data_IF_966094335748
#
_entry.id   IF_966094335748
#
_cell.length_a   1.000
_cell.length_b   1.000
_cell.length_c   1.000
_cell.angle_alpha   90.00
_cell.angle_beta   90.00
_cell.angle_gamma   90.00
#
_symmetry.space_group_name_H-M   'P 1'
#
loop_
_entity.id
_entity.type
_entity.pdbx_description
1 polymer ?
#
# COMPACT_ATOMS: atom_id res chain seq x y z
N UNK A 1 -12.38 -14.21 10.54
CA UNK A 1 -11.19 -15.62 10.17
C UNK A 1 -10.54 -15.75 11.43
N UNK A 2 -10.40 -17.02 11.53
CA UNK A 2 -9.45 -16.78 12.24
C UNK A 2 -7.78 -17.05 11.90
N UNK A 3 -7.09 -16.54 12.93
CA UNK A 3 -5.80 -16.91 12.94
C UNK A 3 -4.99 -18.00 12.22
N UNK A 4 -4.26 -17.97 11.87
CA UNK A 4 -3.79 -19.86 11.10
C UNK A 4 -2.51 -20.16 12.56
N UNK A 5 -3.08 -21.04 13.06
CA UNK A 5 -2.53 -21.42 14.22
C UNK A 5 -1.27 -21.58 14.32
N UNK A 6 -0.36 -21.72 13.29
CA UNK A 6 0.88 -21.71 13.21
C UNK A 6 1.62 -20.14 13.62
N UNK A 7 1.02 -19.03 13.31
CA UNK A 7 1.37 -17.67 13.87
C UNK A 7 1.21 -17.14 15.22
N UNK A 8 0.38 -18.03 16.08
CA UNK A 8 -0.61 -18.13 17.63
C UNK A 8 0.72 -18.79 18.42
N UNK A 9 2.00 -17.88 18.49
CA UNK A 9 2.66 -18.35 19.23
C UNK A 9 4.06 -17.63 19.80
N UNK A 10 3.96 -17.02 21.11
CA UNK A 10 5.12 -16.26 21.43
C UNK A 10 6.54 -15.86 20.64
N UNK A 11 6.91 -17.19 20.51
CA UNK A 11 8.06 -17.09 20.11
C UNK A 11 7.52 -16.43 18.59
N UNK A 12 6.56 -16.76 17.29
CA UNK A 12 6.77 -16.08 16.38
C UNK A 12 6.08 -14.69 16.54
N UNK A 13 5.48 -14.23 17.85
CA UNK A 13 5.08 -12.74 17.97
C UNK A 13 6.81 -11.86 18.04
N UNK A 14 7.80 -12.73 18.85
CA UNK A 14 8.60 -11.94 19.14
C UNK A 14 9.61 -11.56 17.21
N UNK A 15 9.56 -12.85 16.76
CA UNK A 15 10.17 -13.39 15.74
C UNK A 15 10.04 -12.15 14.82
N UNK A 16 8.32 -11.69 14.64
CA UNK A 16 7.91 -10.75 13.81
C UNK A 16 7.86 -9.26 14.21
N UNK A 17 8.39 -9.12 15.58
CA UNK A 17 8.56 -7.99 16.41
C UNK A 17 9.75 -7.86 15.41
N UNK A 18 11.20 -8.47 15.78
CA UNK A 18 12.61 -8.14 15.24
C UNK A 18 12.60 -8.24 13.31
N UNK A 19 12.07 -8.57 13.17
CA UNK A 19 11.32 -8.83 11.80
C UNK A 19 10.84 -6.74 11.13
N UNK A 20 9.84 -6.62 11.82
CA UNK A 20 9.22 -5.38 11.80
C UNK A 20 10.09 -4.24 12.49
N UNK A 21 10.71 -4.28 13.55
CA UNK A 21 11.54 -3.44 13.55
C UNK A 21 12.99 -3.53 12.60
N UNK A 22 13.68 -4.26 12.12
CA UNK A 22 14.47 -4.58 11.09
C UNK A 22 13.87 -4.00 9.90
N UNK A 23 13.20 -3.67 9.34
CA UNK A 23 12.18 -3.21 7.98
C UNK A 23 12.28 -1.77 8.49
N UNK A 24 11.74 -1.18 9.86
CA UNK A 24 11.27 -0.14 10.00
C UNK A 24 13.03 0.62 10.02
N UNK A 25 13.89 -0.09 10.72
CA UNK A 25 15.37 0.79 10.57
C UNK A 25 15.70 1.17 9.38
N UNK A 26 15.64 -0.30 8.28
CA UNK A 26 15.93 -0.13 6.98
C UNK A 26 15.03 1.33 6.23
N UNK A 27 13.77 1.16 6.46
CA UNK A 27 13.26 2.49 6.13
C UNK A 27 13.27 3.92 6.52
N UNK A 28 13.87 3.67 7.87
CA UNK A 28 14.61 5.37 8.50
C UNK A 28 15.78 5.57 8.08
N UNK A 29 16.56 4.57 7.48
CA UNK A 29 18.05 5.04 6.75
C UNK A 29 17.96 5.42 5.64
N UNK A 30 16.90 4.84 4.50
CA UNK A 30 16.74 5.54 3.44
C UNK A 30 16.52 6.83 3.11
N UNK A 31 17.56 7.59 2.28
CA UNK A 31 17.15 8.72 2.00
C UNK A 31 16.62 9.38 0.48
N UNK A 32 15.70 9.01 0.67
CA UNK A 32 14.79 9.11 -0.60
C UNK A 32 14.73 10.88 -1.02
N UNK A 33 15.12 10.86 -2.26
CA UNK A 33 15.09 12.43 -2.65
C UNK A 33 13.78 12.51 -3.71
N UNK A 34 13.89 11.64 -4.40
CA UNK A 34 12.40 11.81 -5.55
C UNK A 34 12.28 9.97 -6.03
N UNK A 35 10.84 9.94 -6.48
CA UNK A 35 10.13 8.48 -6.90
C UNK A 35 10.20 8.55 -8.61
N UNK A 36 11.18 9.40 -9.52
CA UNK A 36 10.67 9.71 -10.25
C UNK A 36 9.90 10.44 -10.86
N UNK A 37 9.29 10.78 -12.28
CA UNK A 37 8.59 11.86 -12.92
C UNK A 37 7.24 10.54 -12.86
N UNK A 38 6.27 11.37 -13.10
CA UNK A 38 4.65 10.42 -13.42
C UNK A 38 5.17 10.02 -14.30
N UNK A 39 4.34 8.98 -14.36
CA UNK A 39 4.08 7.74 -15.87
C UNK A 39 3.10 8.35 -16.49
N UNK A 40 2.83 9.08 -17.57
CA UNK A 40 1.42 9.42 -18.13
C UNK A 40 1.64 8.66 -19.54
N UNK A 41 2.76 8.57 -20.47
CA UNK A 41 2.18 7.33 -21.20
C UNK A 41 2.25 6.29 -21.45
N UNK A 42 1.42 5.71 -22.48
CA UNK A 42 1.45 4.00 -22.13
C UNK A 42 2.95 3.39 -22.84
N UNK A 43 3.50 4.18 -23.26
CA UNK A 43 4.43 3.62 -24.21
C UNK A 43 5.53 3.58 -23.49
N UNK A 44 6.00 4.62 -21.88
CA UNK A 44 6.48 5.00 -21.19
C UNK A 44 6.06 3.59 -20.28
N UNK A 45 5.11 3.42 -19.54
CA UNK A 45 4.10 2.15 -19.01
C UNK A 45 4.38 0.97 -19.09
N UNK A 46 4.71 0.95 -20.37
CA UNK A 46 4.58 -0.76 -21.49
C UNK A 46 6.29 -1.04 -21.27
N UNK A 47 7.21 -0.26 -21.34
CA UNK A 47 8.49 0.12 -20.95
C UNK A 47 8.84 -0.31 -19.71
N UNK A 48 8.27 0.32 -18.36
CA UNK A 48 8.63 0.14 -17.03
C UNK A 48 8.05 -1.24 -16.70
N UNK A 49 6.85 -1.95 -17.28
CA UNK A 49 6.44 -2.92 -17.26
C UNK A 49 7.05 -3.91 -17.60
N UNK A 50 7.96 -4.18 -19.05
CA UNK A 50 8.73 -5.18 -19.42
C UNK A 50 9.92 -5.62 -18.46
N UNK A 51 10.30 -4.13 -18.11
CA UNK A 51 11.67 -3.46 -17.35
C UNK A 51 11.24 -4.62 -15.86
N UNK A 52 9.73 -4.51 -14.82
CA UNK A 52 9.56 -5.39 -13.94
C UNK A 52 9.46 -6.56 -14.20
N UNK A 53 8.51 -6.85 -15.72
CA UNK A 53 8.68 -8.50 -15.62
C UNK A 53 9.99 -9.03 -15.50
N UNK A 54 10.56 -8.75 -16.47
CA UNK A 54 12.07 -9.18 -16.47
C UNK A 54 12.67 -9.42 -15.43
N UNK A 55 13.21 -8.29 -14.25
CA UNK A 55 13.68 -8.35 -13.30
C UNK A 55 12.78 -9.05 -12.49
N UNK A 56 11.58 -9.63 -12.24
CA UNK A 56 10.42 -10.90 -11.86
C UNK A 56 11.04 -11.70 -12.27
N UNK A 57 10.72 -12.38 -13.16
CA UNK A 57 11.01 -13.74 -14.04
C UNK A 57 12.87 -14.08 -13.31
N UNK A 58 13.82 -13.10 -13.64
CA UNK A 58 15.36 -13.32 -13.03
C UNK A 58 15.50 -13.89 -11.51
N UNK A 59 14.89 -12.80 -11.05
CA UNK A 59 14.71 -13.22 -9.41
C UNK A 59 13.87 -14.28 -9.25
N UNK A 60 13.42 -14.89 -9.85
CA UNK A 60 12.86 -16.09 -9.82
C UNK A 60 13.06 -17.31 -9.92
N UNK A 61 14.36 -16.46 -10.66
CA UNK A 61 14.94 -17.74 -11.78
C UNK A 61 14.02 -18.56 -12.80
N UNK A 62 13.23 -17.98 -13.68
CA UNK A 62 12.29 -18.28 -14.52
C UNK A 62 12.81 -17.81 -15.52
N UNK A 63 13.24 -18.83 -16.35
CA UNK A 63 13.45 -18.85 -17.94
C UNK A 63 12.18 -18.34 -18.88
N UNK A 64 13.00 -17.80 -19.95
CA UNK A 64 12.16 -16.55 -20.65
C UNK A 64 10.90 -16.95 -21.58
N UNK A 65 10.54 -18.66 -21.22
CA UNK A 65 9.79 -19.15 -21.98
C UNK A 65 8.29 -18.62 -21.70
N UNK A 66 7.54 -17.56 -22.73
CA UNK A 66 6.10 -18.25 -22.92
C UNK A 66 4.64 -18.04 -22.29
N UNK A 67 5.46 -17.34 -21.05
CA UNK A 67 4.11 -17.48 -20.16
C UNK A 67 3.47 -15.46 -20.69
N UNK A 68 2.01 -15.74 -20.94
CA UNK A 68 1.37 -15.23 -21.48
C UNK A 68 1.38 -13.87 -20.94
N UNK A 69 2.15 -12.66 -21.04
CA UNK A 69 2.17 -11.32 -20.32
C UNK A 69 0.66 -10.19 -20.26
N UNK A 70 0.03 -10.21 -18.77
CA UNK A 70 -1.26 -9.77 -18.60
C UNK A 70 -1.13 -7.97 -19.04
N UNK A 71 -1.96 -7.67 -20.12
CA UNK A 71 -2.18 -6.03 -20.17
C UNK A 71 -2.17 -5.28 -19.53
N UNK A 72 -1.13 -4.13 -19.77
CA UNK A 72 -1.77 -2.91 -18.67
C UNK A 72 -2.18 -1.83 -19.26
N UNK A 73 -3.26 -1.48 -18.38
CA UNK A 73 -3.90 -0.45 -18.86
C UNK A 73 -3.78 0.33 -17.78
N UNK A 74 -3.59 1.85 -18.27
CA UNK A 74 -2.68 3.11 -17.39
C UNK A 74 -4.30 3.83 -17.26
N UNK A 75 -4.83 4.52 -16.53
CA UNK A 75 -5.81 5.26 -15.89
C UNK A 75 -5.37 7.02 -15.93
N UNK A 76 -5.75 7.74 -15.77
CA UNK A 76 -5.62 9.13 -15.66
C UNK A 76 -6.93 9.61 -14.16
N UNK A 77 -7.21 8.80 -13.64
CA UNK A 77 -7.79 9.33 -12.49
C UNK A 77 -7.11 10.22 -11.33
N UNK A 78 -5.97 10.05 -11.31
CA UNK A 78 -5.40 11.35 -10.48
C UNK A 78 -4.96 12.28 -11.24
N UNK A 79 -4.53 12.45 -12.78
CA UNK A 79 -4.55 13.76 -13.60
C UNK A 79 -5.93 14.08 -13.84
N UNK A 80 -6.93 13.98 -13.75
CA UNK A 80 -8.46 14.01 -14.04
C UNK A 80 -8.80 14.59 -12.47
N UNK A 81 -8.04 14.26 -11.33
CA UNK A 81 -8.78 14.45 -9.62
C UNK A 81 -8.36 15.86 -9.63
N UNK A 82 -6.92 16.17 -10.24
CA UNK A 82 -6.57 17.91 -9.65
C UNK A 82 -7.91 18.79 -10.08
N UNK A 83 -8.57 18.22 -11.66
CA UNK A 83 -8.77 18.86 -12.00
C UNK A 83 -10.47 19.23 -11.57
N UNK A 84 -11.18 17.89 -11.10
CA UNK A 84 -12.40 17.99 -10.45
C UNK A 84 -12.38 18.72 -9.06
N UNK A 85 -11.07 18.52 -8.64
CA UNK A 85 -10.73 19.46 -7.43
C UNK A 85 -11.33 20.90 -7.52
N UNK A 86 -10.38 21.53 -8.49
CA UNK A 86 -10.53 22.90 -8.84
C UNK A 86 -11.70 23.23 -8.59
N UNK A 87 -12.70 22.94 -9.41
CA UNK A 87 -13.87 22.75 -10.16
C UNK A 87 -14.81 22.83 -8.78
N UNK A 88 -14.51 21.91 -7.83
CA UNK A 88 -15.37 21.98 -6.59
C UNK A 88 -14.81 22.92 -5.37
N UNK A 89 -13.61 23.16 -5.54
CA UNK A 89 -13.49 24.44 -4.61
C UNK A 89 -13.75 25.65 -5.20
N UNK A 90 -13.98 26.21 -6.70
CA UNK A 90 -14.95 27.26 -7.19
C UNK A 90 -16.10 27.51 -7.29
N UNK A 91 -17.20 26.13 -6.92
CA UNK A 91 -17.82 25.94 -6.56
C UNK A 91 -18.65 26.41 -5.50
N UNK A 92 -18.18 25.86 -4.84
CA UNK A 92 -17.74 25.87 -2.81
C UNK A 92 -17.68 27.19 -2.65
N UNK A 93 -16.31 27.58 -2.76
CA UNK A 93 -15.79 28.56 -2.28
C UNK A 93 -16.87 29.97 -1.92
N UNK A 94 -18.10 30.49 -2.82
CA UNK A 94 -18.35 31.51 -2.64
C UNK A 94 -19.48 31.32 -1.21
N UNK A 95 -19.96 30.30 -1.51
CA UNK A 95 -20.30 30.03 -0.13
C UNK A 95 -19.87 29.60 1.25
N UNK A 96 -18.61 29.81 0.76
CA UNK A 96 -18.33 29.82 2.35
C UNK A 96 -17.40 30.80 2.42
N UNK A 97 -16.97 31.64 1.09
CA UNK A 97 -16.74 33.42 1.73
C UNK A 97 -18.03 33.88 2.26
N UNK A 98 -18.65 34.02 1.83
CA UNK A 98 -20.36 34.39 2.21
C UNK A 98 -20.52 33.99 4.06
N UNK A 99 -20.65 32.84 4.68
CA UNK A 99 -21.03 32.51 5.55
C UNK A 99 -19.35 32.91 6.67
N UNK A 100 -18.25 33.40 5.96
CA UNK A 100 -17.32 33.45 6.97
C UNK A 100 -17.46 35.15 6.75
N UNK A 101 -17.62 35.86 6.09
CA UNK A 101 -18.36 36.94 6.25
C UNK A 101 -19.55 37.67 7.20
N UNK A 102 -20.75 36.69 7.11
CA UNK A 102 -21.68 36.60 8.24
C UNK A 102 -20.98 36.62 9.65
N UNK A 103 -20.14 35.35 9.77
CA UNK A 103 -20.06 35.10 11.12
C UNK A 103 -18.71 36.22 11.69
N UNK A 104 -17.74 36.60 10.91
CA UNK A 104 -17.06 37.97 11.07
C UNK A 104 -17.75 38.92 11.40
N UNK A 105 -18.79 39.58 10.69
CA UNK A 105 -19.83 40.73 11.01
C UNK A 105 -20.62 40.83 12.40
N UNK A 106 -20.29 39.65 13.00
CA UNK A 106 -21.14 39.46 14.51
C UNK A 106 -19.73 39.93 15.55
N UNK A 107 -20.28 40.89 16.30
CA UNK A 107 -19.51 41.90 16.87
C UNK A 107 -18.96 40.88 18.50
N UNK A 108 -19.91 40.01 18.84
CA UNK A 108 -19.94 38.70 19.67
C UNK A 108 -18.75 38.48 20.02
N UNK A 109 -17.59 37.82 21.22
CA UNK A 109 -16.97 36.94 21.88
C UNK A 109 -17.25 35.98 22.17
N UNK A 110 -18.50 35.40 22.68
CA UNK A 110 -19.29 34.31 22.93
C UNK A 110 -18.66 33.21 22.37
N UNK A 111 -18.66 32.02 22.88
CA UNK A 111 -17.85 30.64 22.84
C UNK A 111 -18.62 30.41 21.55
N UNK A 112 -20.00 30.08 21.70
CA UNK A 112 -21.07 29.84 20.39
C UNK A 112 -20.59 30.33 18.81
N UNK A 113 -19.96 31.65 19.07
CA UNK A 113 -19.47 32.22 17.88
C UNK A 113 -18.45 31.98 17.87
N UNK A 114 -17.19 31.45 18.39
CA UNK A 114 -15.77 30.90 18.16
C UNK A 114 -16.28 29.57 17.54
N UNK A 115 -17.37 29.03 18.06
CA UNK A 115 -17.55 27.30 17.11
C UNK A 115 -17.93 27.25 16.04
N UNK A 116 -18.76 28.82 15.90
CA UNK A 116 -19.26 28.69 14.23
C UNK A 116 -18.19 28.88 13.36
N UNK A 117 -17.10 29.85 13.88
CA UNK A 117 -16.03 30.49 12.86
C UNK A 117 -14.98 29.54 12.74
N UNK A 118 -15.00 28.41 13.65
CA UNK A 118 -14.31 27.12 13.38
C UNK A 118 -14.83 26.16 12.93
N UNK A 119 -15.81 26.04 12.86
CA UNK A 119 -16.66 25.42 12.04
C UNK A 119 -16.76 24.96 10.31
N UNK A 120 -16.58 26.98 10.11
CA UNK A 120 -16.71 27.64 8.91
C UNK A 120 -15.13 27.48 8.38
N UNK A 121 -14.12 27.64 9.22
CA UNK A 121 -12.56 27.36 8.94
C UNK A 121 -12.38 25.61 8.21
N UNK A 122 -13.18 25.13 9.07
CA UNK A 122 -12.76 23.73 8.62
C UNK A 122 -13.56 22.86 7.84
N UNK A 123 -14.89 23.53 6.97
CA UNK A 123 -15.27 23.85 5.76
C UNK A 123 -14.33 24.12 4.80
N UNK A 124 -13.68 25.00 4.96
CA UNK A 124 -12.74 25.79 4.22
C UNK A 124 -11.71 24.95 3.50
N UNK A 125 -11.15 24.14 4.73
CA UNK A 125 -9.72 22.78 4.67
C UNK A 125 -10.66 21.94 3.92
N UNK A 126 -11.79 21.15 3.96
CA UNK A 126 -12.16 20.48 3.90
C UNK A 126 -12.31 20.04 2.00
N UNK A 127 -12.14 20.42 1.20
CA UNK A 127 -11.69 20.23 0.22
C UNK A 127 -10.48 19.45 -0.30
N UNK A 128 -9.51 20.18 0.61
CA UNK A 128 -7.98 19.89 0.86
C UNK A 128 -7.94 18.32 1.11
N UNK A 129 -8.35 18.33 2.30
CA UNK A 129 -8.84 16.61 2.71
C UNK A 129 -9.18 15.70 2.22
N UNK A 130 -10.31 16.15 1.38
CA UNK A 130 -10.87 14.35 0.22
C UNK A 130 -10.46 14.78 -0.98
N UNK A 131 -9.71 16.28 -1.33
CA UNK A 131 -8.32 15.55 -2.44
C UNK A 131 -7.47 15.03 -2.16
N UNK A 132 -7.01 15.34 -0.85
CA UNK A 132 -5.54 13.82 0.08
C UNK A 132 -6.37 13.00 -0.03
N UNK A 133 -7.53 12.43 0.67
CA UNK A 133 -8.41 11.36 0.67
C UNK A 133 -8.03 9.95 -0.65
N UNK A 134 -8.71 11.06 -1.62
CA UNK A 134 -9.22 10.75 -3.02
C UNK A 134 -7.59 10.24 -3.52
N UNK A 135 -7.04 10.73 -3.63
CA UNK A 135 -5.55 10.92 -4.03
C UNK A 135 -4.85 9.45 -3.45
N UNK A 136 -4.96 9.71 -2.39
CA UNK A 136 -4.01 8.41 -1.14
C UNK A 136 -4.74 7.28 -2.03
N UNK A 137 -6.14 7.22 -2.12
CA UNK A 137 -7.06 6.24 -2.45
C UNK A 137 -6.99 5.38 -4.27
N UNK A 138 -6.69 6.50 -4.85
CA UNK A 138 -6.12 6.40 -6.20
C UNK A 138 -4.88 5.77 -6.20
N UNK A 139 -3.64 6.16 -5.69
CA UNK A 139 -2.49 6.06 -5.54
C UNK A 139 -2.18 5.00 -5.64
N UNK A 140 -3.25 3.88 -4.20
CA UNK A 140 -3.09 2.67 -4.06
C UNK A 140 -4.43 1.45 -4.56
N UNK A 141 -5.03 2.38 -5.42
CA UNK A 141 -5.73 1.36 -6.25
C UNK A 141 -5.17 0.78 -7.88
N UNK A 142 -4.86 0.26 -7.21
CA UNK A 142 -3.70 -0.67 -8.70
C UNK A 142 -4.41 -2.29 -7.86
N UNK A 143 -4.46 -3.12 -9.40
CA UNK A 143 -5.00 -4.36 -9.42
C UNK A 143 -5.08 -5.23 -10.48
N UNK A 144 -4.63 -6.39 -9.86
CA UNK A 144 -5.11 -7.62 -11.04
C UNK A 144 -6.20 -8.32 -11.31
N UNK A 145 -6.38 -8.01 -12.56
CA UNK A 145 -7.97 -8.51 -12.71
C UNK A 145 -8.01 -9.66 -14.02
N UNK A 146 -8.45 -11.19 -13.78
CA UNK A 146 -8.64 -12.13 -14.31
C UNK A 146 -9.59 -12.59 -15.09
N UNK A 147 -10.00 -12.34 -16.41
CA UNK A 147 -11.30 -12.20 -16.96
C UNK A 147 -11.72 -13.65 -17.49
N UNK A 148 -12.43 -14.46 -17.48
CA UNK A 148 -12.24 -15.83 -17.62
C UNK A 148 -12.18 -16.18 -19.25
N UNK A 149 -12.82 -15.23 -19.87
CA UNK A 149 -12.76 -15.18 -21.31
C UNK A 149 -11.60 -13.70 -22.00
N UNK A 150 -10.79 -12.97 -21.41
CA UNK A 150 -9.80 -11.95 -21.98
C UNK A 150 -8.77 -12.19 -21.06
N UNK A 151 -7.79 -11.55 -21.84
CA UNK A 151 -6.42 -11.90 -21.26
C UNK A 151 -6.44 -10.98 -19.68
N UNK A 152 -5.56 -11.27 -18.98
CA UNK A 152 -5.45 -10.93 -17.55
C UNK A 152 -4.81 -9.69 -18.05
N UNK A 153 -5.34 -8.86 -16.85
CA UNK A 153 -5.39 -7.19 -16.66
C UNK A 153 -4.65 -6.43 -15.58
N UNK A 154 -3.28 -5.75 -15.75
CA UNK A 154 -3.05 -5.04 -14.57
C UNK A 154 -3.63 -3.49 -14.73
N UNK A 155 -4.34 -3.34 -13.84
CA UNK A 155 -4.73 -1.96 -14.26
C UNK A 155 -4.43 -1.15 -12.85
N UNK A 156 -3.42 0.23 -13.28
CA UNK A 156 -3.05 1.41 -12.71
C UNK A 156 -3.16 2.53 -13.36
N UNK A 157 -2.90 3.91 -11.97
CA UNK A 157 -2.89 4.79 -12.31
C UNK A 157 -1.30 5.81 -12.55
N UNK A 158 -1.62 6.97 -13.43
CA UNK A 158 -0.63 7.95 -13.56
C UNK A 158 0.25 7.99 -11.97
N UNK A 159 1.20 6.83 -12.15
CA UNK A 159 1.92 6.70 -10.16
C UNK A 159 3.38 7.63 -11.14
N UNK A 160 3.99 8.23 -9.71
CA UNK A 160 5.62 8.39 -10.12
C UNK A 160 6.38 6.74 -10.47
N UNK A 161 7.62 6.83 -11.52
CA UNK A 161 7.71 5.68 -11.79
C UNK A 161 8.35 4.74 -11.33
N UNK A 162 9.08 4.88 -10.01
CA UNK A 162 9.40 4.40 -9.07
C UNK A 162 8.11 3.65 -8.07
N UNK A 163 7.41 4.28 -7.99
CA UNK A 163 5.99 3.90 -7.25
C UNK A 163 5.00 2.93 -8.05
N UNK A 164 5.13 3.17 -9.19
CA UNK A 164 4.98 2.56 -10.62
C UNK A 164 5.46 1.14 -10.65
N UNK A 165 6.75 0.79 -10.64
CA UNK A 165 7.13 0.14 -10.72
C UNK A 165 6.96 -1.35 -9.71
N UNK A 166 6.79 -0.75 -8.21
CA UNK A 166 6.75 -1.31 -6.83
C UNK A 166 5.51 -2.02 -6.94
N UNK A 167 4.37 -1.00 -7.13
CA UNK A 167 3.02 -1.76 -7.48
C UNK A 167 2.44 -2.66 -8.66
N UNK A 168 3.23 -2.32 -9.62
CA UNK A 168 3.25 -3.30 -10.70
C UNK A 168 3.85 -4.70 -10.49
N UNK A 169 4.84 -4.77 -9.76
CA UNK A 169 5.72 -6.05 -9.26
C UNK A 169 4.72 -6.68 -8.28
N UNK A 170 3.83 -6.34 -7.76
CA UNK A 170 2.80 -6.92 -7.00
C UNK A 170 1.84 -7.32 -7.69
N UNK A 171 1.57 -6.45 -8.51
CA UNK A 171 0.69 -7.21 -9.41
C UNK A 171 0.55 -8.01 -10.07
N UNK A 172 2.17 -8.29 -10.82
CA UNK A 172 2.90 -9.52 -11.93
C UNK A 172 3.41 -10.24 -11.34
N UNK A 173 3.23 -10.20 -10.11
CA UNK A 173 3.62 -11.17 -8.77
C UNK A 173 2.02 -12.03 -8.91
N UNK A 174 1.04 -11.35 -8.36
CA UNK A 174 -0.29 -12.23 -8.32
C UNK A 174 -0.27 -13.24 -10.19
N UNK A 175 -0.60 -11.98 -10.99
CA UNK A 175 -0.51 -12.69 -12.46
C UNK A 175 0.52 -14.11 -12.52
N UNK A 176 2.03 -14.33 -11.93
CA UNK A 176 2.67 -15.21 -12.10
C UNK A 176 1.96 -16.48 -10.85
N UNK A 177 1.59 -15.80 -9.79
CA UNK A 177 1.03 -16.86 -9.06
C UNK A 177 0.14 -17.56 -9.82
N UNK A 178 -1.04 -16.96 -10.12
CA UNK A 178 -1.77 -17.58 -10.73
C UNK A 178 -1.56 -18.35 -12.23
N UNK A 179 -0.46 -18.16 -12.71
CA UNK A 179 -0.13 -19.34 -13.66
C UNK A 179 0.57 -20.29 -13.39
N UNK A 180 1.42 -20.82 -12.32
CA UNK A 180 2.40 -21.46 -11.79
C UNK A 180 1.41 -22.23 -11.02
N UNK A 181 0.64 -22.10 -9.91
CA UNK A 181 -0.55 -22.68 -8.68
C UNK A 181 -1.59 -22.56 -9.35
N UNK A 182 -1.91 -23.52 -10.19
CA UNK A 182 -3.34 -23.04 -10.67
C UNK A 182 -4.52 -23.92 -9.10
N UNK A 183 -5.27 -22.89 -9.82
CA UNK A 183 -6.73 -23.44 -8.53
C UNK A 183 -6.89 -22.45 -6.99
N UNK A 184 -8.00 -22.79 -6.79
CA UNK A 184 -8.72 -21.47 -5.09
C UNK A 184 -7.63 -21.63 -4.24
N UNK A 185 -6.66 -21.06 -4.70
CA UNK A 185 -5.46 -20.25 -3.63
C UNK A 185 -6.39 -20.04 -2.61
N UNK A 186 -5.79 -19.84 -1.40
CA UNK A 186 -6.17 -18.89 -0.03
C UNK A 186 -5.66 -17.78 -0.42
N UNK A 187 -6.72 -16.63 -0.17
CA UNK A 187 -6.46 -15.00 -0.90
C UNK A 187 -5.29 -14.41 -0.01
N UNK A 188 -5.12 -14.79 1.42
CA UNK A 188 -3.68 -15.06 2.10
C UNK A 188 -2.66 -15.35 1.85
N UNK A 189 -2.20 -16.27 1.00
CA UNK A 189 -1.38 -16.96 0.70
C UNK A 189 -0.65 -16.32 -0.89
N UNK A 190 -1.46 -16.08 -1.40
CA UNK A 190 -1.27 -14.98 -3.03
C UNK A 190 -1.24 -14.02 -2.65
N UNK A 191 -1.69 -13.22 -1.30
CA UNK A 191 -1.40 -11.26 -0.95
C UNK A 191 0.17 -11.79 -0.30
N UNK A 192 0.65 -12.87 0.37
CA UNK A 192 2.14 -12.77 0.97
C UNK A 192 3.33 -13.58 -0.12
N UNK A 193 2.85 -14.24 -0.94
CA UNK A 193 3.76 -14.89 -1.88
C UNK A 193 4.02 -13.30 -2.82
N UNK A 194 3.10 -12.67 -3.38
CA UNK A 194 3.16 -11.49 -3.72
C UNK A 194 4.11 -10.41 -3.46
N UNK A 195 3.75 -10.41 -2.44
CA UNK A 195 4.48 -8.78 -0.97
C UNK A 195 5.85 -9.55 -1.19
N UNK A 196 6.10 -10.89 -1.01
CA UNK A 196 7.59 -11.13 -0.91
C UNK A 196 8.80 -11.34 -2.17
N UNK A 197 7.84 -11.27 -3.34
CA UNK A 197 8.15 -11.30 -4.29
C UNK A 197 8.31 -9.51 -5.16
N UNK A 198 7.41 -9.20 -4.66
CA UNK A 198 7.67 -7.41 -4.66
C UNK A 198 8.73 -7.27 -3.72
N UNK A 199 8.84 -7.43 -2.80
CA UNK A 199 10.22 -7.29 -1.88
C UNK A 199 11.80 -7.34 -2.85
N UNK A 200 11.37 -8.52 -3.25
CA UNK A 200 12.61 -9.46 -3.89
C UNK A 200 13.18 -8.40 -5.17
N UNK A 201 11.86 -8.07 -6.01
CA UNK A 201 12.55 -7.51 -7.29
C UNK A 201 12.68 -5.76 -6.64
N UNK A 202 12.16 -4.84 -5.88
CA UNK A 202 12.28 -3.62 -4.83
C UNK A 202 13.65 -3.61 -4.27
N UNK A 203 14.40 -4.70 -4.06
CA UNK A 203 15.87 -4.96 -3.31
C UNK A 203 16.87 -4.77 -4.80
N UNK A 204 16.38 -5.97 -5.65
CA UNK A 204 17.21 -6.31 -7.10
C UNK A 204 17.49 -4.70 -7.65
N UNK A 205 15.85 -3.85 -7.97
CA UNK A 205 16.15 -2.69 -8.76
C UNK A 205 16.76 -1.49 -7.53
N UNK A 206 16.77 -1.21 -6.16
CA UNK A 206 17.92 -1.05 -5.76
C UNK A 206 19.00 -1.31 -5.88
N UNK A 207 19.40 -2.42 -5.93
CA UNK A 207 20.98 -2.34 -6.25
C UNK A 207 21.00 -2.18 -7.48
N UNK A 208 20.45 -2.69 -8.24
CA UNK A 208 20.40 -2.13 -9.96
C UNK A 208 20.65 -0.88 -10.53
N UNK A 209 19.85 0.09 -9.63
CA UNK A 209 19.81 1.44 -9.88
C UNK A 209 20.72 2.20 -9.02
N UNK A 210 20.79 2.02 -7.71
CA UNK A 210 21.99 2.68 -6.99
C UNK A 210 20.71 3.77 -6.05
N UNK A 211 19.71 3.46 -6.10
CA UNK A 211 18.46 4.29 -5.81
C UNK A 211 17.25 4.07 -4.28
N UNK A 212 17.70 4.63 -3.14
CA UNK A 212 17.08 4.25 -2.27
C UNK A 212 15.17 4.08 -2.08
N UNK A 213 15.04 4.94 -3.23
CA UNK A 213 13.64 5.07 -3.40
C UNK A 213 12.76 3.42 -3.78
N UNK A 214 13.38 2.95 -4.42
CA UNK A 214 12.85 1.91 -4.60
C UNK A 214 12.35 0.80 -3.68
N UNK A 215 12.89 0.98 -2.47
CA UNK A 215 12.71 0.41 -1.16
C UNK A 215 11.47 0.92 -0.64
N UNK A 216 11.45 2.42 -1.11
CA UNK A 216 10.29 2.86 0.07
C UNK A 216 8.77 2.54 0.27
N UNK A 217 8.20 2.20 -1.18
CA UNK A 217 6.95 1.61 -1.36
C UNK A 217 6.75 1.10 -0.55
N UNK A 218 7.28 -0.41 -1.02
CA UNK A 218 6.95 -1.82 -0.32
C UNK A 218 7.38 -1.66 0.79
N UNK A 219 8.42 -1.03 1.53
CA UNK A 219 8.35 -1.38 2.78
C UNK A 219 7.30 -0.29 3.56
N UNK A 220 7.17 1.03 3.25
CA UNK A 220 5.54 1.31 3.91
C UNK A 220 4.73 0.47 3.77
N UNK A 221 4.22 -0.38 2.82
CA UNK A 221 3.29 -1.16 3.00
C UNK A 221 3.77 -2.99 3.64
N UNK A 222 4.83 -2.96 3.64
CA UNK A 222 4.77 -4.35 4.23
C UNK A 222 5.08 -4.15 5.86
N UNK A 223 5.96 -3.07 6.42
CA UNK A 223 5.89 -2.24 8.48
C UNK A 223 4.34 -2.20 7.97
N UNK A 224 3.23 -1.82 7.44
CA UNK A 224 2.14 -1.65 7.69
C UNK A 224 0.80 -2.73 8.26
N UNK A 225 1.65 -3.79 7.10
CA UNK A 225 0.98 -5.66 7.06
C UNK A 225 1.68 -5.72 8.46
N UNK A 226 3.25 -6.00 8.59
CA UNK A 226 3.67 -6.52 9.89
C UNK A 226 3.17 -5.88 10.69
N UNK A 227 2.85 -4.82 10.98
CA UNK A 227 2.51 -4.29 12.24
C UNK A 227 1.22 -4.77 12.62
N UNK A 228 0.11 -4.59 11.86
CA UNK A 228 -1.01 -5.33 12.09
C UNK A 228 -1.01 -6.27 12.16
N UNK A 229 -0.18 -7.37 11.76
CA UNK A 229 -0.31 -8.91 12.23
C UNK A 229 0.12 -9.09 13.56
N UNK A 230 1.01 -8.18 13.95
CA UNK A 230 1.80 -8.38 15.35
C UNK A 230 1.16 -8.01 16.29
N UNK A 231 -0.19 -6.65 16.13
CA UNK A 231 -1.53 -5.93 16.65
C UNK A 231 -2.17 -7.24 17.15
N UNK A 232 -2.66 -8.01 15.94
CA UNK A 232 -3.71 -9.30 15.97
C UNK A 232 -3.02 -10.26 16.53
N UNK A 233 -2.12 -10.86 16.53
CA UNK A 233 -1.62 -11.83 17.44
C UNK A 233 -1.66 -11.83 18.84
N UNK A 234 -1.13 -10.19 18.72
CA UNK A 234 -0.52 -9.64 20.36
C UNK A 234 -2.36 -9.78 21.19
N UNK A 235 -2.94 -9.64 20.41
CA UNK A 235 -4.60 -9.53 21.24
C UNK A 235 -4.66 -11.03 21.24
N UNK A 236 -4.70 -11.63 20.77
CA UNK A 236 -4.91 -12.93 20.78
C UNK A 236 -3.71 -14.03 21.72
N UNK A 237 -2.85 -13.80 22.17
CA UNK A 237 -2.02 -13.71 23.59
C UNK A 237 -2.06 -13.17 24.72
N UNK A 238 -3.09 -11.97 24.06
CA UNK A 238 -2.95 -11.25 25.52
C UNK A 238 -1.76 -10.38 26.11
N UNK A 239 -0.88 -10.38 25.23
CA UNK A 239 0.06 -9.25 25.40
C UNK A 239 0.14 -8.01 24.61
N UNK A 240 0.75 -7.28 25.96
CA UNK A 240 1.32 -6.10 25.54
C UNK A 240 2.16 -5.95 24.29
N UNK A 241 2.14 -5.01 23.20
CA UNK A 241 3.37 -4.99 22.17
C UNK A 241 4.58 -3.50 22.92
N UNK A 242 6.13 -4.30 22.37
CA UNK A 242 6.56 -2.88 23.00
C UNK A 242 6.54 -1.59 22.46
N UNK A 243 6.85 -0.71 23.25
CA UNK A 243 6.31 0.18 23.46
C UNK A 243 7.05 0.90 21.61
N UNK A 244 8.46 1.13 21.38
CA UNK A 244 8.80 0.51 20.05
C UNK A 244 8.50 0.63 19.09
N UNK A 245 7.19 -0.80 19.06
CA UNK A 245 6.45 -1.09 17.51
C UNK A 245 5.11 -0.48 17.83
N UNK A 246 4.64 -0.21 18.99
CA UNK A 246 3.37 0.73 19.04
C UNK A 246 3.55 2.21 18.58
N UNK A 247 4.68 2.76 18.47
CA UNK A 247 4.83 3.97 18.02
C UNK A 247 5.45 4.12 16.44
N UNK A 248 5.15 2.95 15.85
CA UNK A 248 5.72 2.89 14.25
C UNK A 248 4.58 3.56 13.69
N UNK A 249 4.78 4.19 12.68
CA UNK A 249 3.71 5.02 12.42
C UNK A 249 2.86 4.22 11.05
N UNK A 250 1.77 3.68 10.43
CA UNK A 250 1.64 3.13 9.12
C UNK A 250 0.23 3.62 8.32
N UNK A 251 0.10 2.95 7.69
CA UNK A 251 -1.05 4.05 6.77
C UNK A 251 -2.21 3.11 7.21
N UNK A 252 -2.18 1.99 7.74
CA UNK A 252 -3.49 1.28 8.38
C UNK A 252 -3.51 2.21 9.85
N UNK A 253 -4.64 3.04 10.22
CA UNK A 253 -4.47 4.18 11.09
C UNK A 253 -6.39 3.87 11.40
N UNK A 254 -6.70 3.23 12.24
CA UNK A 254 -7.98 3.19 12.99
C UNK A 254 -8.98 4.51 13.76
N UNK A 255 -7.76 5.45 13.93
CA UNK A 255 -8.53 6.42 14.59
C UNK A 255 -9.03 7.43 13.62
N UNK A 256 -10.50 7.40 13.82
CA UNK A 256 -11.18 8.51 12.77
C UNK A 256 -11.21 9.98 13.12
N UNK A 257 -10.75 10.44 14.03
CA UNK A 257 -10.41 12.07 14.16
C UNK A 257 -9.32 11.90 13.43
N UNK A 258 -7.60 11.24 13.26
CA UNK A 258 -6.73 11.14 12.81
C UNK A 258 -6.93 11.16 11.68
N UNK A 259 -7.75 10.16 10.75
CA UNK A 259 -8.17 10.09 9.46
C UNK A 259 -8.99 11.48 8.84
N UNK A 260 -9.76 11.90 9.32
CA UNK A 260 -10.33 13.02 9.34
C UNK A 260 -9.65 14.16 9.31
N UNK A 261 -8.49 14.57 9.96
CA UNK A 261 -7.67 15.27 10.30
C UNK A 261 -6.63 15.18 9.03
N UNK A 262 -5.96 14.26 8.81
CA UNK A 262 -4.97 13.70 7.99
C UNK A 262 -5.57 13.40 6.37
N UNK A 263 -6.75 13.47 6.21
CA UNK A 263 -7.06 12.81 4.99
C UNK A 263 -6.51 11.29 4.59
N UNK A 264 -6.44 10.76 5.29
CA UNK A 264 -5.84 9.06 5.16
C UNK A 264 -7.02 8.36 5.42
N UNK A 265 -6.84 7.46 3.94
CA UNK A 265 -8.06 6.73 3.78
C UNK A 265 -8.44 5.22 4.67
N UNK A 266 -9.52 5.04 4.77
CA UNK A 266 -10.21 3.54 5.18
C UNK A 266 -9.46 2.59 4.56
N UNK A 267 -9.26 1.53 5.41
CA UNK A 267 -8.82 0.12 4.79
C UNK A 267 -10.24 -1.05 5.23
N UNK A 268 -10.40 -1.83 4.16
CA UNK A 268 -11.38 -2.94 4.38
C UNK A 268 -10.29 -3.91 5.16
N UNK A 269 -11.29 -4.23 6.57
CA UNK A 269 -10.24 -5.30 7.83
C UNK A 269 -9.91 -5.96 7.44
N UNK A 270 -11.06 -7.02 6.49
CA UNK A 270 -10.77 -8.33 5.83
C UNK A 270 -9.61 -8.62 5.29
N UNK A 271 -9.70 -7.48 3.63
CA UNK A 271 -8.73 -7.45 3.20
C UNK A 271 -7.33 -7.33 3.80
N UNK A 272 -7.56 -6.33 4.66
CA UNK A 272 -5.66 -6.34 5.49
C UNK A 272 -5.62 -7.54 6.14
N UNK A 273 -6.34 -7.83 6.78
CA UNK A 273 -5.94 -9.24 7.62
C UNK A 273 -5.22 -10.64 6.79
N UNK A 274 -5.97 -10.44 5.38
CA UNK A 274 -4.94 -11.35 4.29
C UNK A 274 -3.88 -10.96 4.06
N UNK A 275 -3.76 -9.97 3.74
CA UNK A 275 -2.09 -9.27 3.31
C UNK A 275 -1.30 -9.06 4.20
N UNK A 276 -2.04 -8.50 5.57
CA UNK A 276 -1.18 -8.94 6.83
C UNK A 276 -0.55 -10.60 7.25
N UNK A 277 -1.63 -11.26 7.01
CA UNK A 277 -1.07 -12.86 7.59
C UNK A 277 -0.24 -13.51 6.92
N UNK A 278 -0.68 -12.90 5.19
CA UNK A 278 0.61 -13.41 4.18
C UNK A 278 1.39 -13.04 4.29
N UNK A 279 1.82 -11.71 4.41
CA UNK A 279 2.85 -11.06 4.92
C UNK A 279 3.73 -11.70 5.32
N UNK A 280 3.09 -11.69 6.77
CA UNK A 280 3.96 -12.16 8.28
C UNK A 280 4.41 -13.66 7.98
N UNK A 281 3.52 -14.55 7.59
CA UNK A 281 4.04 -16.17 7.22
C UNK A 281 4.90 -16.37 6.14
N UNK A 282 4.89 -15.28 4.70
CA UNK A 282 5.85 -15.42 4.15
C UNK A 282 7.06 -14.86 4.23
N UNK A 283 7.33 -13.81 5.17
CA UNK A 283 8.65 -13.32 5.56
C UNK A 283 9.77 -13.90 6.41
N UNK A 284 8.24 -14.31 7.41
CA UNK A 284 9.10 -15.60 8.57
C UNK A 284 9.21 -16.82 7.87
N UNK A 285 8.55 -17.35 6.52
CA UNK A 285 9.19 -18.68 5.72
C UNK A 285 10.80 -18.31 5.50
N UNK A 286 10.33 -17.13 4.92
CA UNK A 286 11.45 -16.84 3.87
C UNK A 286 13.21 -16.60 5.04
N UNK A 287 12.66 -15.83 6.02
CA UNK A 287 14.02 -16.03 7.31
C UNK A 287 14.48 -17.51 7.53
N UNK A 288 13.36 -18.30 7.94
CA UNK A 288 13.98 -19.62 8.40
C UNK A 288 14.13 -21.05 7.53
N UNK A 289 13.66 -20.47 5.91
CA UNK A 289 13.88 -21.64 4.91
C UNK A 289 14.74 -20.91 3.90
N UNK A 290 15.07 -19.72 3.51
CA UNK A 290 15.31 -19.42 2.36
C UNK A 290 14.34 -18.94 1.64
N UNK A 291 14.78 -17.96 0.53
CA UNK A 291 13.72 -17.55 -0.73
C UNK A 291 12.94 -18.39 -1.48
N UNK A 292 13.92 -19.71 -2.00
CA UNK A 292 13.29 -20.30 -3.50
C UNK A 292 12.47 -21.20 -2.62
N UNK A 293 12.70 -22.12 -1.26
CA UNK A 293 11.89 -22.71 -0.69
C UNK A 293 10.86 -22.36 -0.08
N UNK A 294 10.93 -21.04 0.29
CA UNK A 294 9.44 -20.27 0.93
C UNK A 294 8.05 -19.80 -0.47
N UNK A 295 9.19 -19.80 -1.54
CA UNK A 295 8.62 -19.15 -3.01
C UNK A 295 7.58 -20.46 -3.60
N UNK A 296 8.67 -21.89 -3.63
CA UNK A 296 7.75 -22.88 -4.55
C UNK A 296 7.76 -24.22 -3.78
N UNK A 297 8.20 -24.30 -2.32
CA UNK A 297 7.24 -24.81 -1.90
C UNK A 297 6.14 -25.14 -1.57
N UNK A 298 5.71 -26.00 -0.51
CA UNK A 298 4.04 -25.95 -0.12
C UNK A 298 3.94 -24.70 0.99
N UNK A 299 3.09 -24.01 0.89
CA UNK A 299 2.52 -23.01 1.24
C UNK A 299 2.87 -23.05 3.14
N UNK A 300 3.75 -22.10 3.89
CA UNK A 300 4.22 -22.27 4.69
C UNK A 300 3.25 -22.38 6.17
N UNK A 301 3.86 -23.81 5.96
CA UNK A 301 2.93 -24.46 7.61
C UNK A 301 3.61 -23.98 8.79
N UNK A 302 3.81 -22.67 9.17
CA UNK A 302 4.53 -22.34 10.34
C UNK A 302 4.40 -22.85 11.78
#
# INVERSE_FOLDING_TARGET
RKLPQSLVSSEVLDSLIALLLEKEALRRSLKVRNFGRRVTDEGEAGRLFAGVARVTREVLGLDDADLPEPELVLTERLSQLTRQIVKLCLLVLPAYLFLFYYAFRQSGGGAAIWVVRIAILSLLVSPLIFHRRVRLNIEHGCGYSRNMEGPATIIIDQLPAIQFQSYVAHEYAHHLYFQHFEGESKEWVREGWARLVQWRVAEHLYHQEDDPAYLYHVLVQTIGELKFACQMISMTLHRKLPLRVRLIRTLYNDNPLFRLLTGTPGFNVTSLIDHAIGTACYFLAEQRFGFEETLWGSPPSL
#
